data_IF_865537708265
#
_entry.id   IF_865537708265
#
_cell.length_a   1.000
_cell.length_b   1.000
_cell.length_c   1.000
_cell.angle_alpha   90.00
_cell.angle_beta   90.00
_cell.angle_gamma   90.00
#
_symmetry.space_group_name_H-M   'P 1'
#
loop_
_entity.id
_entity.type
_entity.pdbx_description
1 polymer ?
#
# COMPACT_ATOMS: atom_id res chain seq x y z
N UNK A 1 8.26 0.87 -1.56
CA UNK A 1 9.46 0.56 -0.85
C UNK A 1 9.90 1.50 0.21
N UNK A 2 9.84 2.71 0.22
CA UNK A 2 10.26 3.71 0.64
C UNK A 2 9.09 4.49 1.96
N UNK A 3 7.97 3.82 1.63
CA UNK A 3 7.16 3.95 2.93
C UNK A 3 7.67 3.04 4.44
N UNK A 4 7.57 2.41 4.28
CA UNK A 4 8.25 1.18 4.85
C UNK A 4 9.34 1.29 5.94
N UNK A 5 10.60 1.86 5.27
CA UNK A 5 11.50 2.36 5.59
C UNK A 5 11.65 3.42 6.88
N UNK A 6 10.41 4.51 5.72
CA UNK A 6 10.66 5.65 6.91
C UNK A 6 9.72 5.55 8.04
N UNK A 7 9.08 4.30 8.29
CA UNK A 7 7.95 3.79 9.39
C UNK A 7 9.10 2.91 10.45
N UNK A 8 10.18 2.46 9.55
CA UNK A 8 10.82 1.44 10.18
C UNK A 8 11.59 2.51 11.20
N UNK A 9 12.48 3.41 10.47
CA UNK A 9 13.07 4.55 11.16
C UNK A 9 12.50 5.75 11.86
N UNK A 10 11.56 5.98 11.14
CA UNK A 10 11.11 7.35 11.56
C UNK A 10 9.89 7.93 11.57
N UNK A 11 9.23 6.59 12.69
CA UNK A 11 7.48 6.01 12.92
C UNK A 11 6.64 7.85 12.86
N UNK A 12 7.07 8.81 13.66
CA UNK A 12 6.54 9.78 14.39
C UNK A 12 6.83 10.85 13.00
N UNK A 13 7.56 10.82 12.14
CA UNK A 13 8.06 12.02 11.19
C UNK A 13 6.97 11.79 10.36
N UNK A 14 6.39 13.46 10.54
CA UNK A 14 5.42 13.54 9.26
C UNK A 14 6.43 13.24 7.65
N UNK A 15 5.40 12.37 6.80
CA UNK A 15 5.53 12.05 5.35
C UNK A 15 5.05 12.99 4.58
N UNK A 16 5.55 13.75 3.15
CA UNK A 16 5.05 14.20 2.00
C UNK A 16 5.22 14.22 0.86
N UNK A 17 4.53 13.47 0.34
CA UNK A 17 5.05 13.03 -1.31
C UNK A 17 4.40 13.78 -2.04
N UNK A 18 5.73 14.06 -2.84
CA UNK A 18 5.73 15.28 -4.15
C UNK A 18 6.26 14.04 -5.14
N UNK A 19 5.56 15.06 -6.40
CA UNK A 19 5.41 14.77 -7.86
C UNK A 19 6.68 14.99 -8.49
N UNK A 20 7.79 15.10 -8.65
CA UNK A 20 8.73 15.32 -9.57
C UNK A 20 7.93 15.32 -10.88
N UNK A 21 8.81 16.30 -12.31
CA UNK A 21 8.86 16.05 -13.33
C UNK A 21 7.81 16.37 -14.03
N UNK A 22 6.82 16.77 -13.66
CA UNK A 22 5.21 17.42 -14.27
C UNK A 22 5.27 17.62 -15.79
N UNK A 23 6.52 18.22 -16.54
CA UNK A 23 6.62 19.12 -17.63
C UNK A 23 6.69 17.08 -18.53
N UNK A 24 7.12 16.29 -18.04
CA UNK A 24 7.07 15.05 -18.77
C UNK A 24 5.77 15.14 -19.22
N UNK A 25 4.53 15.13 -18.59
CA UNK A 25 3.29 14.58 -18.79
C UNK A 25 2.77 15.16 -20.32
N UNK A 26 3.51 16.44 -20.90
CA UNK A 26 2.82 16.57 -21.96
C UNK A 26 4.29 16.23 -23.05
N UNK A 27 5.41 15.70 -22.70
CA UNK A 27 6.25 15.00 -23.59
C UNK A 27 6.28 13.85 -24.40
N UNK A 28 6.22 14.56 -25.64
CA UNK A 28 5.52 13.07 -26.65
C UNK A 28 6.71 11.75 -26.48
N UNK A 29 7.83 12.11 -26.44
CA UNK A 29 8.97 10.98 -26.33
C UNK A 29 8.70 10.14 -25.27
N UNK A 30 8.26 10.92 -23.72
CA UNK A 30 7.74 10.22 -22.55
C UNK A 30 6.58 9.11 -22.83
N UNK A 31 5.58 9.98 -23.65
CA UNK A 31 4.25 9.55 -23.48
C UNK A 31 3.97 8.26 -24.55
N UNK A 32 5.27 8.09 -25.35
CA UNK A 32 5.47 7.08 -26.28
C UNK A 32 6.37 5.52 -25.48
N UNK A 33 7.31 5.92 -25.02
CA UNK A 33 7.83 4.85 -24.40
C UNK A 33 6.56 4.55 -23.26
N UNK A 34 6.63 5.46 -22.40
CA UNK A 34 5.25 4.88 -21.19
C UNK A 34 4.06 3.95 -21.68
N UNK A 35 3.40 4.20 -23.30
CA UNK A 35 2.35 3.55 -23.95
C UNK A 35 3.25 2.31 -24.50
N UNK A 36 5.19 2.03 -24.85
CA UNK A 36 4.83 1.09 -25.12
C UNK A 36 4.45 -0.23 -23.92
N UNK A 37 5.02 0.53 -22.85
CA UNK A 37 5.12 0.09 -21.54
C UNK A 37 3.92 -0.33 -21.05
N UNK A 38 2.82 0.34 -21.62
CA UNK A 38 1.31 0.25 -20.92
C UNK A 38 0.89 0.83 -19.99
N UNK A 39 1.37 1.62 -19.79
CA UNK A 39 1.60 2.99 -18.57
C UNK A 39 1.58 4.09 -19.18
N UNK A 40 1.28 5.16 -18.20
CA UNK A 40 1.19 6.37 -18.23
C UNK A 40 1.06 7.32 -17.72
N UNK A 41 1.59 8.62 -17.39
CA UNK A 41 2.16 9.37 -16.57
C UNK A 41 1.14 9.53 -15.14
N UNK A 42 2.00 9.33 -13.94
CA UNK A 42 1.54 9.91 -12.93
C UNK A 42 0.17 10.98 -13.37
N UNK A 43 -1.41 11.05 -12.64
CA UNK A 43 -2.08 12.25 -12.76
C UNK A 43 -1.81 13.13 -11.70
N UNK A 44 -2.46 14.59 -11.80
CA UNK A 44 -2.44 14.95 -10.78
C UNK A 44 -3.91 14.88 -9.18
N UNK A 45 -4.51 14.01 -9.58
CA UNK A 45 -5.18 13.47 -8.33
C UNK A 45 -4.30 12.38 -7.89
N UNK A 46 -3.33 12.01 -7.98
CA UNK A 46 -2.41 10.70 -7.28
C UNK A 46 -1.01 11.88 -6.87
N UNK A 47 -1.20 13.02 -6.58
CA UNK A 47 0.34 13.91 -5.91
C UNK A 47 -0.72 14.23 -5.38
N UNK A 48 0.09 14.62 -3.61
CA UNK A 48 -0.38 15.78 -2.74
C UNK A 48 0.43 17.27 -2.79
N UNK A 49 1.63 16.97 -3.75
CA UNK A 49 2.64 18.55 -4.25
C UNK A 49 2.92 17.78 -5.58
N UNK A 50 3.59 18.84 -6.21
CA UNK A 50 4.14 18.41 -7.17
C UNK A 50 4.71 20.01 -8.36
N UNK A 51 6.07 20.05 -8.79
CA UNK A 51 6.80 20.49 -9.16
C UNK A 51 7.52 20.33 -10.52
N UNK A 52 8.21 20.91 -11.58
CA UNK A 52 9.13 20.50 -12.54
C UNK A 52 10.08 21.26 -11.94
N UNK A 53 11.49 21.12 -11.58
CA UNK A 53 12.43 21.68 -11.93
C UNK A 53 13.19 22.30 -13.12
N UNK A 54 12.56 21.84 -14.24
CA UNK A 54 13.23 21.69 -15.50
C UNK A 54 12.34 22.78 -15.96
N UNK A 55 11.21 23.20 -15.90
CA UNK A 55 10.24 24.35 -16.52
C UNK A 55 9.62 25.52 -15.39
N UNK A 56 9.85 25.12 -14.69
CA UNK A 56 9.02 26.44 -13.05
C UNK A 56 9.72 26.32 -12.01
N UNK A 57 11.08 26.71 -11.72
CA UNK A 57 11.52 27.27 -10.60
C UNK A 57 10.22 27.87 -9.44
N UNK A 58 9.59 28.78 -10.11
CA UNK A 58 8.29 29.01 -9.13
C UNK A 58 7.60 27.94 -8.23
N UNK A 59 7.42 26.48 -8.93
CA UNK A 59 7.01 25.47 -8.75
C UNK A 59 7.61 25.21 -7.59
N UNK A 60 9.13 24.70 -7.54
CA UNK A 60 9.77 24.43 -6.66
C UNK A 60 9.53 25.34 -5.26
N UNK A 61 9.95 26.84 -5.69
CA UNK A 61 9.47 27.39 -4.10
C UNK A 61 8.43 27.64 -3.49
N UNK A 62 7.47 27.12 -4.30
CA UNK A 62 5.49 26.85 -3.94
C UNK A 62 5.84 25.64 -3.27
N UNK A 63 6.42 24.70 -3.19
CA UNK A 63 6.34 23.35 -2.32
C UNK A 63 7.28 23.65 -1.00
N UNK A 64 8.41 24.29 -1.64
CA UNK A 64 9.64 24.33 -0.27
C UNK A 64 8.17 25.24 0.63
N UNK A 65 7.55 26.48 0.72
CA UNK A 65 7.20 27.37 0.98
C UNK A 65 5.96 26.52 2.18
N UNK A 66 5.17 25.63 1.09
CA UNK A 66 3.98 24.92 1.66
C UNK A 66 4.84 23.78 2.64
N UNK A 67 5.95 23.35 2.66
CA UNK A 67 6.33 22.45 3.36
C UNK A 67 6.88 22.52 4.27
N UNK A 68 7.73 24.15 4.29
CA UNK A 68 7.59 24.83 5.54
C UNK A 68 6.38 25.59 6.15
N UNK A 69 5.49 25.90 6.03
CA UNK A 69 4.46 26.11 6.61
C UNK A 69 3.57 24.49 7.41
N UNK A 70 3.50 23.39 6.60
CA UNK A 70 3.30 22.49 7.17
C UNK A 70 4.11 21.99 8.64
N UNK A 71 5.70 22.08 8.47
CA UNK A 71 6.63 21.66 9.57
C UNK A 71 6.31 22.40 10.45
N UNK A 72 6.33 23.64 10.60
CA UNK A 72 6.18 24.86 11.85
C UNK A 72 4.64 24.84 12.12
N UNK A 73 3.44 24.73 11.64
CA UNK A 73 2.70 24.04 12.14
C UNK A 73 2.16 23.03 13.15
N UNK A 74 1.63 23.11 14.10
CA UNK A 74 1.40 22.43 14.73
C UNK A 74 0.53 20.99 14.79
N UNK A 75 1.35 19.92 14.78
CA UNK A 75 0.91 18.71 14.55
C UNK A 75 -0.16 18.54 15.08
N UNK A 76 -1.33 17.73 13.92
CA UNK A 76 -2.62 17.37 14.27
C UNK A 76 -2.28 15.94 15.02
N UNK A 77 -2.68 15.92 16.26
CA UNK A 77 -3.11 14.20 17.01
C UNK A 77 -3.17 12.66 16.29
N UNK A 78 -2.13 12.66 15.74
CA UNK A 78 -1.99 11.34 15.14
C UNK A 78 -3.17 10.47 15.49
N UNK A 79 -3.74 9.72 14.64
CA UNK A 79 -4.77 8.53 14.66
C UNK A 79 -4.21 7.29 15.66
N UNK A 80 -4.91 6.61 16.73
CA UNK A 80 -4.06 5.72 16.90
C UNK A 80 -3.97 4.62 16.02
N UNK A 81 -2.34 4.33 16.38
CA UNK A 81 -2.02 3.31 14.77
C UNK A 81 -2.63 1.89 15.12
N UNK A 82 -3.75 1.17 14.57
CA UNK A 82 -4.01 0.21 14.46
C UNK A 82 -2.60 -0.94 14.72
N UNK A 83 -3.01 -2.16 15.75
CA UNK A 83 -2.07 -2.98 15.67
C UNK A 83 -1.28 -3.68 14.49
N UNK A 84 -0.18 -4.19 14.28
CA UNK A 84 0.20 -4.52 13.23
C UNK A 84 -0.80 -5.52 13.18
N UNK A 85 -1.45 -5.79 12.26
CA UNK A 85 -1.57 -7.45 11.53
C UNK A 85 -0.97 -8.39 11.36
N UNK A 86 -0.44 -9.30 13.09
CA UNK A 86 -0.37 -10.39 13.07
C UNK A 86 -1.58 -11.57 12.82
N UNK A 87 -0.93 -11.70 11.47
CA UNK A 87 -1.56 -12.51 11.15
C UNK A 87 -1.30 -13.93 12.61
N UNK A 88 -2.52 -14.17 12.54
CA UNK A 88 -2.87 -15.03 13.90
C UNK A 88 -1.94 -16.54 12.80
N UNK A 89 -0.90 -16.98 13.74
CA UNK A 89 -0.60 -18.35 13.83
C UNK A 89 -2.04 -19.68 14.11
N UNK A 90 -2.68 -19.37 14.05
CA UNK A 90 -3.42 -20.30 14.32
C UNK A 90 -4.68 -20.77 13.11
N UNK A 91 -3.84 -20.67 11.77
CA UNK A 91 -4.65 -20.51 10.72
C UNK A 91 -3.67 -21.36 9.80
N UNK A 92 -2.56 -21.77 10.38
CA UNK A 92 -1.23 -22.59 9.55
C UNK A 92 -1.29 -24.00 10.08
N UNK A 93 -2.72 -24.27 11.11
CA UNK A 93 -2.68 -25.70 11.46
C UNK A 93 -3.57 -26.48 10.77
N UNK A 94 -3.48 -26.56 9.89
CA UNK A 94 -3.94 -27.46 8.73
C UNK A 94 -3.78 -28.66 8.88
N UNK A 95 -4.68 -29.77 9.58
CA UNK A 95 -4.33 -31.45 10.05
C UNK A 95 -4.00 -31.31 8.75
N UNK A 96 -2.80 -33.01 8.98
CA UNK A 96 -2.26 -33.76 7.72
C UNK A 96 -3.25 -34.56 6.55
N UNK A 97 -3.12 -34.95 6.02
CA UNK A 97 -4.64 -35.80 5.41
C UNK A 97 -4.95 -37.18 6.02
N UNK A 98 -3.04 -37.36 6.74
CA UNK A 98 -3.66 -38.60 7.66
C UNK A 98 -4.75 -38.45 8.94
N UNK A 99 -4.45 -37.39 9.67
CA UNK A 99 -5.12 -37.79 10.42
C UNK A 99 -6.66 -37.72 10.32
N UNK A 100 -7.50 -37.26 9.22
CA UNK A 100 -8.96 -37.04 8.77
C UNK A 100 -9.23 -38.47 8.88
N UNK A 101 -7.98 -39.76 8.07
CA UNK A 101 -8.60 -40.78 8.23
C UNK A 101 -8.52 -41.66 9.61
N UNK A 102 -8.18 -41.50 10.10
CA UNK A 102 -8.11 -42.12 11.71
C UNK A 102 -9.27 -41.91 12.19
N UNK A 103 -9.93 -40.68 12.03
CA UNK A 103 -11.16 -40.35 12.87
C UNK A 103 -12.33 -41.12 12.13
N UNK A 104 -12.39 -41.68 11.06
CA UNK A 104 -13.67 -42.14 10.25
C UNK A 104 -13.58 -43.60 10.75
N UNK A 105 -12.84 -44.34 11.25
CA UNK A 105 -12.95 -45.60 11.01
C UNK A 105 -12.72 -46.27 13.01
N UNK A 106 -13.87 -45.75 13.44
CA UNK A 106 -14.01 -45.81 14.87
C UNK A 106 -15.49 -45.55 15.09
N UNK A 107 -16.40 -46.87 15.00
CA UNK A 107 -17.65 -47.07 15.32
C UNK A 107 -18.95 -46.27 14.31
N UNK A 108 -19.55 -46.92 14.09
CA UNK A 108 -20.78 -48.19 14.82
C UNK A 108 -21.38 -48.78 13.72
N UNK A 109 -21.86 -49.91 14.06
CA UNK A 109 -22.79 -51.12 13.71
C UNK A 109 -23.76 -50.71 12.53
N UNK A 110 -24.06 -51.62 11.28
CA UNK A 110 -25.13 -51.20 10.63
C UNK A 110 -26.77 -51.37 11.44
N UNK A 111 -27.78 -50.58 10.62
CA UNK A 111 -28.86 -51.22 10.80
C UNK A 111 -29.50 -50.23 9.54
N UNK A 112 -30.57 -51.12 8.75
CA UNK A 112 -31.31 -50.83 7.37
C UNK A 112 -32.72 -50.37 7.70
N UNK A 113 -32.76 -49.27 6.79
CA UNK A 113 -34.35 -49.08 6.55
C UNK A 113 -34.78 -48.25 4.73
N UNK A 114 -35.52 -49.38 5.20
CA UNK A 114 -36.67 -48.99 3.22
C UNK A 114 -37.05 -47.78 2.76
N UNK A 115 -37.34 -47.22 2.05
CA UNK A 115 -38.18 -46.17 1.65
C UNK A 115 -39.24 -46.54 0.75
N UNK A 116 -40.90 -46.06 1.20
CA UNK A 116 -41.69 -46.95 -0.20
C UNK A 116 -42.33 -45.43 -0.67
#
# INVERSE_FOLDING_TARGET
QWKTEILDYCPNTRVLLIGCKTDLRTDLSTLLELSHQKQAPISYEQGYLECSAFTSEKSVHSIFRTVSGICLSKAPPQPPRSPPRSLSKRLLHLPSRSELISSTFKKEKAKSCSVM
#
